data_IF_766211783436
#
_entry.id   IF_766211783436
#
_cell.length_a   1.000
_cell.length_b   1.000
_cell.length_c   1.000
_cell.angle_alpha   90.00
_cell.angle_beta   90.00
_cell.angle_gamma   90.00
#
_symmetry.space_group_name_H-M   'P 1'
#
loop_
_entity.id
_entity.type
_entity.pdbx_description
1 polymer ?
#
# COMPACT_ATOMS: atom_id res chain seq x y z
N UNK A 1 24.04 -33.05 -11.61
CA UNK A 1 23.90 -31.70 -11.92
C UNK A 1 22.92 -31.18 -11.48
N UNK A 2 21.63 -31.85 -12.16
CA UNK A 2 20.21 -30.88 -12.02
C UNK A 2 19.56 -31.26 -11.10
N UNK A 3 20.05 -32.14 -9.84
CA UNK A 3 19.15 -32.10 -8.53
C UNK A 3 19.89 -31.40 -7.36
N UNK A 4 21.26 -30.24 -7.90
CA UNK A 4 21.40 -29.00 -6.91
C UNK A 4 20.54 -27.95 -7.45
N UNK A 5 20.56 -27.68 -9.07
CA UNK A 5 19.22 -26.50 -9.26
C UNK A 5 18.01 -26.43 -8.84
N UNK A 6 17.68 -27.66 -8.93
CA UNK A 6 15.89 -27.89 -8.50
C UNK A 6 16.13 -27.28 -6.79
N UNK A 7 16.92 -27.50 -5.40
CA UNK A 7 17.19 -27.08 -4.13
C UNK A 7 17.74 -26.00 -4.23
N UNK A 8 18.56 -25.26 -5.10
CA UNK A 8 18.67 -23.54 -5.13
C UNK A 8 17.35 -23.02 -5.92
N UNK A 9 16.23 -23.66 -6.72
CA UNK A 9 15.56 -23.18 -7.18
C UNK A 9 14.56 -22.91 -5.91
N UNK A 10 13.92 -24.23 -5.17
CA UNK A 10 13.11 -23.85 -4.37
C UNK A 10 13.54 -23.21 -2.97
N UNK A 11 15.00 -23.22 -2.98
CA UNK A 11 15.30 -22.29 -1.72
C UNK A 11 15.17 -20.49 -1.93
N UNK A 12 15.39 -20.32 -3.19
CA UNK A 12 15.11 -18.99 -3.68
C UNK A 12 13.74 -18.43 -4.29
N UNK A 13 12.71 -19.56 -3.66
CA UNK A 13 11.17 -18.88 -4.34
C UNK A 13 10.63 -18.97 -2.43
N UNK A 14 11.41 -19.93 -1.79
CA UNK A 14 11.01 -19.78 -0.71
C UNK A 14 11.25 -18.24 0.12
N UNK A 15 12.16 -17.65 -0.23
CA UNK A 15 12.94 -16.04 -0.11
C UNK A 15 11.62 -15.15 -0.41
N UNK A 16 10.84 -15.54 -1.38
CA UNK A 16 9.99 -14.63 -1.70
C UNK A 16 8.15 -14.24 -1.13
N UNK A 17 8.11 -15.41 -0.37
CA UNK A 17 6.68 -15.49 0.34
C UNK A 17 6.60 -15.59 1.68
N UNK A 18 7.40 -14.84 2.69
CA UNK A 18 7.43 -14.83 3.89
C UNK A 18 6.63 -15.02 4.73
N UNK A 19 5.40 -14.30 4.05
CA UNK A 19 4.08 -14.06 4.92
C UNK A 19 3.56 -15.41 4.75
N UNK A 20 3.63 -16.76 4.20
CA UNK A 20 2.79 -17.87 4.08
C UNK A 20 2.80 -18.68 5.15
N UNK A 21 3.80 -18.82 5.99
CA UNK A 21 4.09 -19.47 7.60
C UNK A 21 3.09 -19.04 8.49
N UNK A 22 3.01 -17.81 8.46
CA UNK A 22 2.69 -17.36 9.90
C UNK A 22 0.65 -17.03 9.48
N UNK A 23 0.95 -16.89 7.98
CA UNK A 23 -0.74 -16.94 7.45
C UNK A 23 -1.21 -18.35 7.46
N UNK A 24 -0.63 -19.39 7.43
CA UNK A 24 -1.18 -20.70 7.75
C UNK A 24 -1.37 -21.35 9.30
N UNK A 25 -0.05 -20.83 10.12
CA UNK A 25 -0.07 -21.22 11.52
C UNK A 25 -1.35 -20.32 11.98
N UNK A 26 -1.94 -18.78 11.83
CA UNK A 26 -2.60 -18.15 12.12
C UNK A 26 -4.43 -18.45 11.71
N UNK A 27 -4.28 -19.42 10.84
CA UNK A 27 -5.54 -19.90 9.94
C UNK A 27 -5.85 -21.64 10.82
N UNK A 28 -4.70 -22.12 10.98
CA UNK A 28 -4.87 -23.05 12.04
C UNK A 28 -4.92 -22.87 13.52
N UNK A 29 -4.96 -22.23 13.90
CA UNK A 29 -5.26 -21.35 15.54
C UNK A 29 -6.63 -21.08 15.37
N UNK A 30 -6.53 -20.02 14.58
CA UNK A 30 -8.35 -19.36 14.14
C UNK A 30 -9.30 -20.50 14.14
N UNK A 31 -9.33 -21.48 13.47
CA UNK A 31 -10.23 -22.36 13.50
C UNK A 31 -10.82 -23.07 14.61
N UNK A 32 -10.08 -22.79 15.57
CA UNK A 32 -10.49 -23.31 17.27
C UNK A 32 -11.28 -22.25 17.63
N UNK A 33 -11.69 -20.90 17.03
CA UNK A 33 -12.46 -19.33 17.32
C UNK A 33 -14.09 -19.15 17.04
N UNK A 34 -14.50 -20.25 16.17
CA UNK A 34 -15.64 -20.49 15.61
C UNK A 34 -16.81 -20.13 16.65
N UNK A 35 -16.80 -20.64 18.33
CA UNK A 35 -17.23 -20.33 18.94
C UNK A 35 -16.79 -19.30 20.38
N UNK A 36 -15.80 -18.25 19.31
CA UNK A 36 -15.12 -16.97 20.50
C UNK A 36 -15.44 -15.61 19.46
N UNK A 37 -16.24 -15.82 18.81
CA UNK A 37 -16.19 -14.35 18.27
C UNK A 37 -15.99 -13.51 18.72
N UNK A 38 -16.62 -13.20 19.75
CA UNK A 38 -17.39 -11.41 20.52
C UNK A 38 -15.77 -11.64 21.22
N UNK A 39 -14.73 -12.53 21.56
CA UNK A 39 -13.32 -11.73 21.73
C UNK A 39 -12.86 -11.62 20.83
N UNK A 40 -12.91 -12.51 19.62
CA UNK A 40 -11.98 -12.31 18.65
C UNK A 40 -12.47 -10.48 18.07
N UNK A 41 -13.84 -10.07 18.26
CA UNK A 41 -14.23 -8.83 17.55
C UNK A 41 -14.09 -7.79 19.58
N UNK A 42 -13.63 -8.29 20.51
CA UNK A 42 -13.04 -7.06 21.68
C UNK A 42 -11.63 -7.05 21.57
N UNK A 43 -11.04 -7.88 21.04
CA UNK A 43 -9.24 -7.81 20.51
C UNK A 43 -9.30 -6.80 19.72
N UNK A 44 -9.68 -6.88 18.48
CA UNK A 44 -10.10 -5.91 17.41
C UNK A 44 -10.56 -4.14 17.54
N UNK A 45 -11.14 -4.63 18.90
CA UNK A 45 -11.93 -3.25 19.40
C UNK A 45 -10.69 -3.02 20.23
N UNK A 46 -9.78 -3.13 20.77
CA UNK A 46 -9.20 -3.18 21.72
C UNK A 46 -7.54 -2.35 20.48
N UNK A 47 -7.23 -3.06 19.73
CA UNK A 47 -6.39 -2.24 18.15
C UNK A 47 -6.65 -1.15 18.42
N UNK A 48 -7.86 -1.71 17.92
CA UNK A 48 -8.59 0.21 17.11
C UNK A 48 -8.35 1.17 18.17
N UNK A 49 -8.51 0.79 19.20
CA UNK A 49 -8.71 1.84 20.64
C UNK A 49 -6.98 2.38 21.07
N UNK A 50 -6.15 1.37 20.47
CA UNK A 50 -4.36 1.84 20.73
C UNK A 50 -4.24 2.55 19.21
N UNK A 51 -5.15 2.85 18.23
CA UNK A 51 -4.50 3.65 17.21
C UNK A 51 -4.29 2.86 15.80
N UNK A 52 -4.55 1.64 16.07
CA UNK A 52 -4.09 0.81 14.76
C UNK A 52 -5.28 1.02 13.75
N UNK A 53 -5.26 0.77 12.37
CA UNK A 53 -6.19 1.09 11.50
C UNK A 53 -7.02 -0.30 11.44
N UNK A 54 -7.95 -0.52 12.10
CA UNK A 54 -8.92 -1.66 12.50
C UNK A 54 -9.96 -1.06 11.00
N UNK A 55 -10.56 -2.27 10.85
CA UNK A 55 -11.71 -2.35 9.52
C UNK A 55 -13.10 -1.65 10.95
N UNK A 56 -13.80 -0.16 10.75
CA UNK A 56 -14.97 -0.47 11.71
C UNK A 56 -15.84 -1.77 11.98
N UNK A 57 -16.00 -1.71 13.14
CA UNK A 57 -17.03 -2.91 13.74
C UNK A 57 -17.96 -2.84 14.51
N UNK A 58 -19.05 -1.38 13.63
CA UNK A 58 -20.03 -0.83 13.88
C UNK A 58 -20.70 -1.58 12.89
N UNK A 59 -22.02 -2.22 13.10
CA UNK A 59 -22.62 -2.09 12.42
C UNK A 59 -24.03 -1.55 12.72
N UNK A 60 -25.03 -1.34 11.45
CA UNK A 60 -26.33 -0.59 11.46
C UNK A 60 -27.39 -1.51 11.91
N UNK A 61 -28.29 -1.43 12.54
CA UNK A 61 -29.77 -1.93 12.66
C UNK A 61 -30.43 -1.27 11.83
N UNK A 62 -31.88 -1.85 12.06
CA UNK A 62 -32.62 -1.20 11.04
C UNK A 62 -33.41 0.49 11.02
N UNK A 63 -32.96 0.57 12.27
CA UNK A 63 -33.08 2.45 12.79
C UNK A 63 -32.07 3.14 12.71
N UNK A 64 -31.11 2.50 11.75
CA UNK A 64 -29.28 3.56 11.70
C UNK A 64 -28.66 3.14 13.03
N UNK A 65 -28.90 3.09 14.25
CA UNK A 65 -27.95 3.28 15.37
C UNK A 65 -26.71 2.16 14.97
N UNK A 66 -25.93 2.09 15.40
CA UNK A 66 -24.25 1.67 15.18
C UNK A 66 -24.38 1.17 16.64
N UNK A 67 -24.16 -0.53 16.36
CA UNK A 67 -24.15 -1.24 17.12
C UNK A 67 -23.04 -1.86 17.28
N UNK A 68 -22.10 -2.35 18.44
CA UNK A 68 -20.96 -3.19 17.51
C UNK A 68 -21.59 -5.42 17.40
N UNK A 69 -20.44 -5.64 16.28
CA UNK A 69 -20.79 -6.62 15.60
C UNK A 69 -20.77 -7.78 17.17
N UNK A 70 -22.08 -8.03 16.91
CA UNK A 70 -21.74 -9.60 18.18
C UNK A 70 -21.21 -11.14 17.31
N UNK A 71 -21.08 -11.46 15.91
CA UNK A 71 -20.46 -12.40 15.16
C UNK A 71 -19.41 -11.76 13.98
N UNK A 72 -18.32 -12.45 13.82
CA UNK A 72 -17.12 -12.13 12.86
C UNK A 72 -16.79 -13.69 12.23
N UNK A 73 -16.96 -13.63 11.41
CA UNK A 73 -16.41 -14.53 10.44
C UNK A 73 -14.75 -14.89 10.00
N UNK A 74 -14.10 -15.76 10.02
CA UNK A 74 -12.54 -15.53 9.86
C UNK A 74 -11.82 -15.32 8.41
N UNK A 75 -13.07 -14.94 7.67
CA UNK A 75 -11.86 -13.96 6.22
C UNK A 75 -12.41 -12.88 6.61
N UNK A 76 -13.09 -11.98 7.48
CA UNK A 76 -13.11 -10.48 7.53
C UNK A 76 -12.30 -10.39 9.15
N UNK A 77 -11.79 -11.46 9.89
CA UNK A 77 -10.97 -11.51 9.81
C UNK A 77 -9.42 -10.98 9.89
N UNK A 78 -9.04 -12.00 8.88
CA UNK A 78 -7.71 -11.67 7.64
C UNK A 78 -7.99 -10.57 6.91
N UNK A 79 -9.20 -10.32 6.71
CA UNK A 79 -9.37 -8.69 6.23
C UNK A 79 -8.90 -7.37 6.61
N UNK A 80 -9.20 -7.51 8.34
CA UNK A 80 -8.50 -6.75 8.84
C UNK A 80 -6.83 -5.97 8.81
N UNK A 81 -6.48 -6.94 8.08
CA UNK A 81 -4.53 -6.87 7.96
C UNK A 81 -4.50 -6.63 6.79
N UNK A 82 -5.51 -7.66 5.56
CA UNK A 82 -5.46 -7.87 3.81
C UNK A 82 -6.15 -7.19 3.39
N UNK A 83 -5.85 -5.19 3.90
CA UNK A 83 -6.89 -4.12 2.97
C UNK A 83 -6.04 -3.57 2.52
N UNK A 84 -6.72 -2.46 1.86
CA UNK A 84 -5.73 -0.88 1.18
C UNK A 84 -4.96 0.07 2.56
N UNK A 85 -4.17 -0.51 3.18
CA UNK A 85 -3.89 0.14 4.82
C UNK A 85 -2.04 -0.09 4.27
N UNK A 86 -1.08 0.77 5.07
CA UNK A 86 -0.13 1.08 4.55
C UNK A 86 0.72 -0.95 5.01
N UNK A 87 1.59 -0.42 4.89
CA UNK A 87 2.53 -1.90 4.77
C UNK A 87 2.87 -2.02 6.07
N UNK A 88 3.64 -1.09 7.20
CA UNK A 88 3.95 -0.86 8.66
C UNK A 88 2.91 -1.33 9.50
N UNK A 89 1.55 -0.77 8.96
CA UNK A 89 0.46 -0.90 9.60
C UNK A 89 -0.12 -2.34 9.68
N UNK A 90 0.03 -3.03 8.26
CA UNK A 90 -0.43 -4.33 8.27
C UNK A 90 0.61 -5.59 9.05
N UNK A 91 1.99 -5.01 9.18
CA UNK A 91 2.76 -5.73 9.73
C UNK A 91 2.66 -5.60 11.76
N UNK A 92 2.27 -4.44 11.82
CA UNK A 92 1.88 -4.20 13.70
C UNK A 92 0.62 -4.43 14.07
N UNK A 93 -0.22 -4.58 13.07
CA UNK A 93 -1.46 -5.50 13.44
C UNK A 93 -1.18 -6.70 13.44
N UNK A 94 -0.43 -7.79 12.74
CA UNK A 94 0.06 -9.10 12.34
C UNK A 94 0.63 -9.29 13.54
N UNK A 95 1.70 -8.40 14.36
CA UNK A 95 2.24 -8.86 15.24
C UNK A 95 1.24 -8.53 16.44
N UNK A 96 0.29 -7.69 16.71
CA UNK A 96 -0.22 -7.55 18.06
C UNK A 96 -1.32 -9.22 18.03
N UNK A 97 -1.58 -9.81 16.29
CA UNK A 97 -2.28 -10.90 16.00
C UNK A 97 -1.28 -12.63 16.47
N UNK A 98 -0.35 -12.22 16.65
CA UNK A 98 0.85 -13.27 16.64
C UNK A 98 1.35 -13.30 18.25
N UNK A 99 1.39 -12.20 18.68
CA UNK A 99 1.34 -11.95 20.07
C UNK A 99 -0.18 -12.28 20.98
N UNK A 100 -1.29 -11.80 20.30
CA UNK A 100 -2.01 -13.02 21.58
C UNK A 100 -2.81 -13.67 20.80
N UNK A 101 -2.40 -14.29 19.68
CA UNK A 101 -2.66 -16.15 19.62
C UNK A 101 -1.49 -16.72 19.88
N UNK A 102 -0.23 -16.21 20.38
CA UNK A 102 0.76 -16.92 20.95
C UNK A 102 1.37 -17.74 19.65
N UNK A 103 1.95 -17.27 18.51
CA UNK A 103 2.30 -18.05 17.05
C UNK A 103 3.53 -17.73 17.26
N UNK A 104 4.35 -18.88 16.32
CA UNK A 104 5.59 -18.82 16.65
C UNK A 104 6.23 -18.99 15.15
N UNK A 105 5.63 -18.81 14.13
CA UNK A 105 6.40 -18.12 12.68
C UNK A 105 6.57 -17.20 13.23
N UNK A 106 7.75 -16.49 12.31
CA UNK A 106 8.29 -15.43 12.42
C UNK A 106 7.06 -14.39 11.60
N UNK A 107 7.53 -12.66 11.93
CA UNK A 107 6.94 -12.47 11.20
C UNK A 107 7.40 -11.92 9.97
N UNK A 108 6.43 -11.73 8.97
CA UNK A 108 6.75 -11.46 6.68
C UNK A 108 7.83 -10.20 7.51
N UNK A 109 8.81 -10.34 6.25
CA UNK A 109 9.63 -9.53 5.50
C UNK A 109 9.13 -9.07 4.32
N UNK A 110 7.67 -9.57 3.52
CA UNK A 110 7.28 -9.47 2.22
C UNK A 110 5.83 -9.58 2.52
N UNK A 111 5.10 -8.86 1.53
CA UNK A 111 3.31 -9.61 1.50
C UNK A 111 3.49 -9.60 0.05
N UNK A 112 3.93 -10.48 -0.68
CA UNK A 112 4.29 -9.97 -2.31
C UNK A 112 3.12 -11.54 -2.88
N UNK A 113 2.05 -11.08 -3.77
CA UNK A 113 1.02 -11.60 -4.03
C UNK A 113 -0.18 -11.69 -3.24
N UNK A 114 0.19 -11.14 -1.93
CA UNK A 114 -1.01 -11.29 -1.37
C UNK A 114 -2.48 -10.43 -2.00
N UNK A 115 -3.44 -10.61 -2.29
CA UNK A 115 -4.48 -9.61 -2.62
C UNK A 115 -5.08 -9.04 -1.33
N UNK A 116 -5.63 -8.22 -2.03
CA UNK A 116 -5.81 -7.09 -0.51
C UNK A 116 -7.65 -6.50 -1.04
N UNK A 117 -8.11 -6.66 -0.01
CA UNK A 117 -9.86 -5.81 0.18
C UNK A 117 -9.76 -4.44 -0.08
N UNK A 118 -11.01 -3.92 -0.98
CA UNK A 118 -11.21 -2.96 -0.75
C UNK A 118 -11.40 -1.95 1.06
N UNK A 119 -10.84 -1.03 1.20
CA UNK A 119 -10.98 -0.64 2.49
C UNK A 119 -11.89 0.12 2.75
N UNK A 120 -13.11 0.26 2.18
CA UNK A 120 -14.40 0.45 2.22
C UNK A 120 -15.35 -0.55 2.61
N UNK A 121 -14.93 -1.72 2.08
CA UNK A 121 -15.60 -3.06 1.90
C UNK A 121 -14.52 -4.23 2.42
N UNK A 122 -14.60 -4.09 3.41
CA UNK A 122 -13.59 -5.41 4.24
C UNK A 122 -14.31 -6.35 5.24
N UNK A 123 -15.79 -6.40 5.17
CA UNK A 123 -16.37 -7.26 5.31
C UNK A 123 -17.01 -8.35 4.63
N UNK A 124 -17.01 -9.95 5.34
CA UNK A 124 -17.15 -10.83 4.11
C UNK A 124 -18.76 -11.13 4.28
N UNK A 125 -19.24 -10.38 4.96
CA UNK A 125 -21.20 -10.42 5.18
C UNK A 125 -21.51 -9.50 5.17
N UNK A 126 -22.81 -8.77 4.63
CA UNK A 126 -23.80 -7.62 4.70
C UNK A 126 -24.17 -7.01 6.17
N UNK A 127 -24.70 -5.80 6.03
CA UNK A 127 -25.00 -5.58 7.51
C UNK A 127 -26.35 -6.37 8.13
N UNK A 128 -26.42 -5.97 9.48
CA UNK A 128 -27.70 -6.72 10.19
C UNK A 128 -29.30 -6.66 9.66
N UNK A 129 -29.22 -5.46 8.61
CA UNK A 129 -30.97 -5.52 8.30
C UNK A 129 -30.52 -6.46 6.59
N UNK A 130 -29.38 -7.18 6.21
CA UNK A 130 -29.65 -7.87 5.21
C UNK A 130 -28.73 -8.86 5.59
N UNK A 131 -28.32 -9.03 6.17
CA UNK A 131 -27.40 -10.38 7.42
C UNK A 131 -28.96 -11.53 7.47
N UNK A 132 -28.68 -12.92 7.01
CA UNK A 132 -28.85 -13.62 7.14
C UNK A 132 -28.60 -14.72 8.71
N UNK A 133 -29.71 -15.45 9.59
CA UNK A 133 -28.84 -15.82 10.64
C UNK A 133 -27.77 -17.15 10.59
N UNK A 134 -27.53 -17.51 9.25
CA UNK A 134 -26.68 -18.60 9.16
C UNK A 134 -25.41 -18.07 8.61
N UNK A 135 -25.30 -16.73 7.92
CA UNK A 135 -24.29 -16.41 6.93
C UNK A 135 -22.71 -16.42 7.59
N UNK A 136 -22.67 -16.24 9.00
CA UNK A 136 -21.04 -16.45 9.47
C UNK A 136 -21.10 -17.45 9.45
N UNK A 137 -21.76 -18.55 9.74
CA UNK A 137 -21.87 -20.11 10.28
C UNK A 137 -21.62 -20.60 8.87
N UNK A 138 -22.11 -20.08 7.50
CA UNK A 138 -21.56 -20.49 6.01
C UNK A 138 -20.04 -20.26 6.16
N UNK A 139 -19.73 -19.12 6.77
CA UNK A 139 -18.07 -18.52 6.18
C UNK A 139 -17.11 -19.35 6.92
N UNK A 140 -17.62 -19.85 8.52
CA UNK A 140 -17.17 -20.68 9.55
C UNK A 140 -16.85 -22.25 8.60
N UNK A 141 -17.78 -22.72 8.20
CA UNK A 141 -17.87 -23.75 7.07
C UNK A 141 -16.90 -24.08 6.75
N UNK A 142 -16.49 -23.44 5.58
CA UNK A 142 -16.34 -23.39 4.07
C UNK A 142 -14.52 -23.27 5.03
N UNK A 143 -14.35 -22.01 5.63
CA UNK A 143 -13.19 -22.00 6.07
C UNK A 143 -12.61 -23.48 6.57
N UNK A 144 -13.39 -23.84 7.89
CA UNK A 144 -13.07 -25.27 8.73
C UNK A 144 -12.93 -26.41 7.53
N UNK A 145 -13.60 -26.78 6.74
CA UNK A 145 -13.48 -27.75 4.87
C UNK A 145 -12.09 -27.14 4.65
N UNK A 146 -11.82 -26.12 3.99
CA UNK A 146 -10.40 -25.69 3.47
C UNK A 146 -9.15 -26.15 4.07
N UNK A 147 -9.26 -25.63 4.90
CA UNK A 147 -7.93 -26.57 6.41
C UNK A 147 -7.79 -28.16 6.35
N UNK A 148 -8.63 -28.47 6.24
CA UNK A 148 -8.92 -30.24 5.67
C UNK A 148 -7.84 -30.58 4.69
N UNK A 149 -6.76 -31.54 5.30
CA UNK A 149 -5.65 -32.35 4.62
C UNK A 149 -6.04 -32.28 3.34
N UNK A 150 -6.72 -32.86 2.54
CA UNK A 150 -7.53 -32.72 1.00
C UNK A 150 -8.67 -32.00 0.90
N UNK A 151 -8.76 -30.83 0.74
CA UNK A 151 -9.94 -29.75 0.59
C UNK A 151 -10.81 -30.34 -0.95
N UNK A 152 -10.10 -30.47 -1.33
CA UNK A 152 -10.66 -30.12 -2.91
C UNK A 152 -10.94 -31.82 -3.94
N UNK A 153 -10.47 -32.92 -2.82
CA UNK A 153 -10.74 -34.04 -3.09
C UNK A 153 -12.63 -35.02 -2.90
N UNK A 154 -13.27 -34.06 -2.44
CA UNK A 154 -14.44 -34.36 -1.93
C UNK A 154 -15.88 -33.42 -1.94
N UNK A 155 -17.00 -33.72 -2.25
CA UNK A 155 -18.04 -32.84 -2.32
C UNK A 155 -17.85 -31.42 -1.22
N UNK A 156 -17.78 -31.75 -0.26
CA UNK A 156 -17.77 -31.51 1.21
C UNK A 156 -17.62 -29.80 1.10
N UNK A 157 -16.11 -29.52 0.06
CA UNK A 157 -15.71 -28.02 -0.28
C UNK A 157 -16.70 -27.47 -1.02
N UNK A 158 -17.44 -28.49 -2.38
CA UNK A 158 -17.93 -28.05 -3.38
C UNK A 158 -19.53 -27.12 -2.61
N UNK A 159 -19.76 -28.06 -1.73
CA UNK A 159 -21.38 -28.07 -1.19
C UNK A 159 -21.09 -26.74 0.25
N UNK A 160 -19.46 -27.13 0.84
CA UNK A 160 -19.19 -25.40 1.45
C UNK A 160 -18.93 -24.02 0.67
N UNK A 161 -18.27 -24.62 -0.17
CA UNK A 161 -18.27 -23.26 -1.10
C UNK A 161 -19.37 -22.43 -1.72
N UNK A 162 -20.72 -23.44 -2.15
CA UNK A 162 -21.49 -23.05 -2.68
C UNK A 162 -22.35 -22.25 -1.95
N UNK A 163 -22.60 -22.89 -0.74
CA UNK A 163 -23.05 -21.84 0.71
C UNK A 163 -22.87 -20.85 0.73
N UNK A 164 -21.72 -20.60 0.89
CA UNK A 164 -20.89 -19.11 1.30
C UNK A 164 -21.09 -18.35 0.33
N UNK A 165 -21.20 -19.09 -1.32
CA UNK A 165 -21.41 -18.09 -2.07
C UNK A 165 -22.85 -17.35 -2.52
N UNK A 166 -23.83 -17.75 -0.71
CA UNK A 166 -24.95 -17.59 -1.31
C UNK A 166 -25.00 -16.20 -0.16
N UNK A 167 -24.33 -16.18 0.84
CA UNK A 167 -23.66 -14.66 1.70
C UNK A 167 -22.99 -13.40 0.85
N UNK A 168 -24.09 -12.44 0.65
CA UNK A 168 -23.69 -11.46 0.39
C UNK A 168 -22.36 -11.07 0.76
N UNK A 169 -21.42 -10.41 -0.66
CA UNK A 169 -20.47 -9.36 -0.30
C UNK A 169 -18.97 -10.57 -0.57
N UNK A 170 -19.98 -11.52 -0.75
CA UNK A 170 -18.40 -13.19 -0.55
C UNK A 170 -17.55 -13.24 -1.99
N UNK A 171 -18.60 -13.46 -3.46
CA UNK A 171 -18.14 -13.16 -4.61
C UNK A 171 -16.73 -13.74 -4.64
N UNK A 172 -16.41 -12.94 -5.26
CA UNK A 172 -14.59 -13.00 -5.63
C UNK A 172 -13.65 -12.59 -4.32
N UNK A 173 -14.40 -12.27 -3.35
CA UNK A 173 -13.20 -12.16 -2.15
C UNK A 173 -13.04 -13.56 -1.47
N UNK A 174 -14.13 -14.40 -1.86
CA UNK A 174 -14.08 -16.03 -0.83
C UNK A 174 -12.61 -16.58 -1.43
N UNK A 175 -12.37 -16.55 -2.74
CA UNK A 175 -11.49 -17.23 -3.23
C UNK A 175 -10.13 -16.31 -2.82
N UNK A 176 -10.25 -14.72 -2.59
CA UNK A 176 -8.89 -14.37 -1.77
C UNK A 176 -8.85 -14.50 -0.36
N UNK A 177 -10.15 -14.93 0.53
CA UNK A 177 -9.77 -15.43 1.37
C UNK A 177 -9.32 -16.76 1.73
N UNK A 178 -9.97 -17.72 0.98
CA UNK A 178 -9.24 -18.96 0.80
C UNK A 178 -7.56 -19.24 0.19
N UNK A 179 -7.09 -18.22 -0.18
CA UNK A 179 -5.77 -17.81 -1.07
C UNK A 179 -4.90 -17.60 0.23
N UNK A 180 -5.38 -16.66 1.01
CA UNK A 180 -4.91 -16.53 2.44
C UNK A 180 -4.75 -17.45 3.49
N UNK A 181 -5.46 -18.42 3.20
CA UNK A 181 -5.19 -19.35 4.87
C UNK A 181 -4.51 -20.35 3.97
N UNK A 182 -4.79 -20.45 3.18
CA UNK A 182 -3.73 -21.65 2.25
C UNK A 182 -3.57 -21.41 0.81
N UNK A 183 -2.60 -20.66 0.46
CA UNK A 183 -1.67 -20.32 -0.83
C UNK A 183 -1.72 -21.25 -1.92
N UNK A 184 -0.71 -22.66 -0.74
CA UNK A 184 -0.26 -24.09 -1.44
C UNK A 184 -1.67 -24.73 -2.47
N UNK A 185 -2.56 -24.14 -1.87
CA UNK A 185 -3.79 -25.00 -2.22
C UNK A 185 -5.21 -24.08 -3.07
N UNK A 186 -5.12 -23.21 -2.74
CA UNK A 186 -6.34 -21.95 -3.40
C UNK A 186 -5.81 -20.13 -3.78
N UNK A 187 -5.91 -20.20 -5.16
CA UNK A 187 -5.94 -19.44 -5.68
C UNK A 187 -6.97 -18.53 -5.51
N UNK A 188 -6.30 -16.91 -5.61
CA UNK A 188 -7.31 -15.63 -5.62
C UNK A 188 -7.93 -15.98 -7.56
N UNK A 189 -9.05 -15.37 -7.36
CA UNK A 189 -9.51 -15.23 -8.51
C UNK A 189 -9.81 -13.54 -8.66
N UNK A 190 -9.60 -12.87 -8.11
CA UNK A 190 -8.78 -11.60 -7.96
C UNK A 190 -9.35 -10.86 -9.37
N UNK A 191 -9.28 -9.90 -9.91
CA UNK A 191 -9.38 -8.94 -11.18
C UNK A 191 -7.88 -8.87 -11.94
N UNK A 192 -6.78 -9.18 -11.69
CA UNK A 192 -5.46 -9.10 -11.42
C UNK A 192 -5.18 -10.66 -11.79
N UNK A 193 -5.38 -11.25 -11.14
CA UNK A 193 -5.20 -12.80 -11.41
C UNK A 193 -5.93 -13.27 -12.52
N UNK A 194 -7.19 -13.03 -13.12
CA UNK A 194 -8.35 -13.28 -13.96
C UNK A 194 -7.65 -12.63 -15.47
N UNK A 195 -7.40 -11.44 -15.30
CA UNK A 195 -6.82 -10.85 -16.61
C UNK A 195 -4.92 -11.63 -17.02
N UNK A 196 -5.18 -11.88 -15.69
CA UNK A 196 -3.57 -12.99 -15.82
C UNK A 196 -4.01 -14.17 -16.85
N UNK A 197 -4.62 -15.04 -16.29
CA UNK A 197 -4.87 -16.16 -16.54
C UNK A 197 -5.59 -16.33 -17.64
N UNK A 198 -6.46 -15.09 -18.09
CA UNK A 198 -7.29 -15.29 -19.18
C UNK A 198 -8.87 -15.71 -18.42
N UNK A 199 -9.38 -16.04 -17.46
CA UNK A 199 -10.18 -16.42 -16.65
C UNK A 199 -11.33 -15.63 -16.91
N UNK A 200 -12.55 -16.44 -17.48
CA UNK A 200 -14.09 -15.55 -17.00
C UNK A 200 -14.79 -16.03 -16.35
N UNK A 201 -15.23 -15.29 -15.56
CA UNK A 201 -16.20 -15.90 -14.41
C UNK A 201 -17.53 -16.14 -15.26
N UNK A 202 -18.68 -17.36 -15.08
CA UNK A 202 -19.78 -17.53 -15.41
C UNK A 202 -20.69 -16.63 -15.29
N UNK A 203 -21.59 -16.83 -15.87
CA UNK A 203 -22.66 -15.46 -15.57
C UNK A 203 -23.65 -15.74 -14.70
N UNK A 204 -23.90 -16.77 -14.43
CA UNK A 204 -24.76 -16.93 -12.84
C UNK A 204 -23.65 -17.08 -11.65
N UNK A 205 -22.77 -16.61 -11.72
CA UNK A 205 -21.48 -16.71 -10.28
C UNK A 205 -20.97 -17.38 -10.32
N UNK A 206 -19.75 -17.49 -9.15
CA UNK A 206 -18.92 -18.06 -8.91
C UNK A 206 -19.44 -19.50 -8.34
N UNK A 207 -19.36 -21.04 -8.54
CA UNK A 207 -19.77 -21.94 -7.82
C UNK A 207 -18.23 -22.99 -7.35
N UNK A 208 -18.48 -23.84 -6.45
CA UNK A 208 -17.46 -24.70 -6.03
C UNK A 208 -16.96 -25.51 -7.12
N UNK A 209 -18.00 -26.29 -8.07
CA UNK A 209 -17.09 -26.85 -9.02
C UNK A 209 -16.36 -25.84 -10.02
N UNK A 210 -17.11 -24.68 -10.68
CA UNK A 210 -16.22 -23.88 -11.67
C UNK A 210 -14.78 -23.29 -10.58
N UNK A 211 -14.88 -23.39 -9.55
CA UNK A 211 -13.59 -22.88 -8.77
C UNK A 211 -12.78 -24.06 -9.05
N UNK A 212 -13.08 -25.44 -8.57
CA UNK A 212 -12.33 -26.45 -7.97
C UNK A 212 -11.47 -27.01 -9.68
N UNK A 213 -12.40 -26.79 -10.39
CA UNK A 213 -12.27 -27.28 -11.92
C UNK A 213 -10.95 -26.10 -12.40
N UNK A 214 -11.12 -24.89 -12.14
CA UNK A 214 -10.19 -24.16 -12.84
C UNK A 214 -8.74 -24.08 -11.63
N UNK A 215 -9.20 -24.42 -9.98
CA UNK A 215 -7.75 -24.71 -9.69
C UNK A 215 -6.70 -26.11 -10.33
N UNK A 216 -7.67 -26.80 -10.54
CA UNK A 216 -6.95 -27.99 -11.36
C UNK A 216 -6.53 -27.74 -12.28
N UNK A 217 -7.10 -26.99 -12.93
CA UNK A 217 -6.38 -26.56 -14.40
C UNK A 217 -5.04 -25.80 -14.34
N UNK A 218 -4.96 -25.01 -14.05
CA UNK A 218 -3.95 -24.40 -12.86
C UNK A 218 -2.91 -24.80 -12.52
N UNK A 219 -3.22 -26.02 -11.47
CA UNK A 219 -2.07 -26.97 -11.18
C UNK A 219 -1.71 -28.05 -12.41
N UNK A 220 -1.87 -28.26 -13.24
CA UNK A 220 -1.66 -28.74 -14.54
C UNK A 220 -0.34 -28.04 -14.52
N UNK A 221 -0.27 -26.86 -14.89
CA UNK A 221 0.80 -25.88 -15.25
C UNK A 221 1.67 -25.94 -14.80
N UNK A 222 1.99 -26.27 -13.20
CA UNK A 222 2.92 -26.64 -11.98
C UNK A 222 3.32 -25.22 -11.63
N UNK A 223 2.86 -24.26 -11.65
CA UNK A 223 3.32 -22.83 -10.97
C UNK A 223 2.55 -22.82 -9.70
N UNK A 224 3.79 -22.97 -8.85
CA UNK A 224 2.60 -22.32 -7.46
C UNK A 224 1.70 -21.35 -7.46
N UNK A 225 0.91 -21.57 -6.62
CA UNK A 225 -0.12 -20.51 -6.62
C UNK A 225 0.30 -18.98 -6.30
N UNK A 226 1.20 -18.95 -5.16
CA UNK A 226 1.99 -17.49 -4.65
C UNK A 226 2.53 -16.95 -6.01
N UNK A 227 3.04 -17.86 -6.65
CA UNK A 227 3.96 -17.09 -8.18
C UNK A 227 3.02 -16.42 -9.12
N UNK A 228 2.04 -17.59 -9.26
CA UNK A 228 0.97 -16.84 -10.16
C UNK A 228 -0.19 -15.59 -9.91
N UNK A 229 0.10 -15.77 -8.31
CA UNK A 229 -0.76 -14.09 -7.84
C UNK A 229 0.23 -13.04 -7.93
N UNK A 230 1.60 -13.49 -7.53
CA UNK A 230 2.96 -12.34 -7.63
C UNK A 230 2.91 -11.73 -9.29
N UNK A 231 2.93 -13.03 -10.04
CA UNK A 231 3.05 -12.40 -11.77
C UNK A 231 1.73 -12.19 -12.42
N UNK A 232 0.54 -12.25 -11.73
CA UNK A 232 -0.53 -11.40 -11.84
C UNK A 232 -0.89 -9.86 -11.83
N UNK A 233 0.18 -9.62 -10.20
CA UNK A 233 0.37 -8.50 -9.71
C UNK A 233 1.39 -7.87 -10.72
N UNK A 234 2.39 -8.37 -11.38
CA UNK A 234 3.62 -7.98 -11.63
C UNK A 234 2.66 -7.94 -13.35
N UNK A 235 1.93 -8.65 -14.03
CA UNK A 235 0.60 -7.25 -15.63
C UNK A 235 0.11 -6.46 -14.93
N UNK A 236 -0.39 -5.83 -13.84
CA UNK A 236 -0.44 -4.85 -13.63
C UNK A 236 -0.21 -3.87 -13.71
N UNK A 237 1.19 -4.38 -12.46
CA UNK A 237 2.25 -3.09 -12.49
C UNK A 237 2.99 -3.34 -13.48
N UNK A 238 3.10 -4.50 -14.81
CA UNK A 238 3.36 -3.80 -16.47
C UNK A 238 2.70 -3.30 -17.36
N UNK A 239 1.46 -3.15 -16.88
CA UNK A 239 0.33 -2.42 -17.52
C UNK A 239 0.23 -1.01 -17.14
N UNK A 240 0.59 -0.50 -16.35
CA UNK A 240 0.52 -0.04 -15.34
C UNK A 240 2.17 1.03 -15.54
N UNK A 241 3.01 0.18 -15.74
CA UNK A 241 4.49 0.49 -16.46
C UNK A 241 3.93 0.70 -17.60
N UNK A 242 3.38 0.01 -18.83
CA UNK A 242 3.33 0.28 -19.90
C UNK A 242 2.18 1.39 -20.33
N UNK A 243 1.34 1.98 -19.42
CA UNK A 243 0.69 3.40 -19.42
C UNK A 243 1.87 4.29 -19.24
N UNK A 244 2.10 4.21 -17.75
CA UNK A 244 3.15 5.00 -17.67
C UNK A 244 4.67 5.17 -18.65
N UNK A 245 5.29 4.51 -19.05
CA UNK A 245 6.10 4.08 -20.44
C UNK A 245 5.49 4.80 -21.48
N UNK A 246 4.04 4.88 -21.97
CA UNK A 246 3.79 5.19 -22.81
C UNK A 246 3.23 6.60 -23.03
N UNK A 247 2.84 7.31 -21.71
CA UNK A 247 2.08 8.30 -21.54
C UNK A 247 3.71 9.04 -21.18
N UNK A 248 4.53 8.52 -20.64
CA UNK A 248 6.35 9.23 -20.49
C UNK A 248 6.93 8.94 -21.70
N UNK A 249 6.69 8.35 -23.04
CA UNK A 249 7.40 7.80 -23.90
C UNK A 249 6.40 9.24 -25.01
N UNK A 250 5.11 9.37 -24.72
CA UNK A 250 4.44 10.78 -25.07
C UNK A 250 5.29 12.44 -24.77
N UNK A 251 6.06 12.22 -23.72
CA UNK A 251 6.68 13.28 -23.19
C UNK A 251 8.26 13.22 -23.23
N UNK A 252 8.75 12.18 -23.84
CA UNK A 252 10.15 11.71 -24.33
C UNK A 252 10.33 12.13 -25.70
N UNK A 253 8.96 12.07 -26.33
CA UNK A 253 9.00 12.30 -27.75
C UNK A 253 8.98 13.63 -27.96
N UNK A 254 8.97 14.49 -26.67
CA UNK A 254 9.58 15.98 -26.29
C UNK A 254 10.54 16.41 -25.68
N UNK A 255 11.44 15.39 -25.43
CA UNK A 255 13.08 15.66 -24.90
C UNK A 255 13.00 16.09 -23.22
N UNK A 256 12.04 15.61 -22.58
CA UNK A 256 11.95 16.54 -21.62
C UNK A 256 12.65 15.37 -20.32
N UNK A 257 13.18 15.99 -19.39
CA UNK A 257 14.18 16.05 -18.44
C UNK A 257 12.85 16.07 -16.98
N UNK A 258 12.90 14.71 -16.51
CA UNK A 258 11.35 15.10 -14.65
C UNK A 258 12.44 15.82 -13.80
N UNK A 259 11.52 15.93 -12.63
CA UNK A 259 12.40 17.02 -11.33
C UNK A 259 11.05 16.04 -10.29
N UNK A 260 12.17 15.67 -9.47
CA UNK A 260 11.99 14.79 -8.80
C UNK A 260 12.31 15.75 -7.14
N UNK A 261 11.55 15.67 -6.27
CA UNK A 261 11.71 16.31 -4.47
C UNK A 261 11.44 15.12 -3.78
N UNK A 262 12.13 14.39 -2.80
CA UNK A 262 12.19 13.93 -2.31
C UNK A 262 12.71 14.12 -0.40
N UNK A 263 12.65 12.88 0.09
CA UNK A 263 12.72 13.29 1.56
C UNK A 263 14.12 12.55 1.81
N UNK A 264 14.13 12.66 3.26
CA UNK A 264 15.77 12.00 3.49
C UNK A 264 15.66 11.63 5.33
N UNK A 265 14.18 12.01 5.92
CA UNK A 265 14.19 11.88 7.35
C UNK A 265 14.17 10.41 7.32
N UNK A 266 14.30 9.65 8.36
CA UNK A 266 13.81 8.29 9.25
C UNK A 266 13.98 8.02 10.67
N UNK A 267 13.30 7.39 11.06
CA UNK A 267 12.68 7.83 12.20
C UNK A 267 13.50 7.16 12.95
N UNK A 268 14.10 5.96 12.46
CA UNK A 268 14.72 4.54 12.54
C UNK A 268 15.98 4.55 13.02
N UNK A 269 16.74 5.44 12.40
CA UNK A 269 18.57 5.88 12.20
C UNK A 269 18.85 7.37 12.91
N UNK A 270 20.05 7.03 13.52
CA UNK A 270 20.67 8.18 13.93
C UNK A 270 22.06 8.40 13.30
N UNK A 271 22.33 9.65 12.82
CA UNK A 271 21.29 10.78 12.76
C UNK A 271 20.29 10.42 11.49
N UNK A 272 18.82 10.60 12.12
CA UNK A 272 17.34 10.35 11.83
C UNK A 272 17.64 11.38 10.14
N UNK A 273 17.90 12.14 10.17
CA UNK A 273 18.34 13.08 8.78
C UNK A 273 19.57 12.10 8.17
N UNK A 274 19.29 11.53 7.00
CA UNK A 274 19.93 10.86 5.82
C UNK A 274 21.02 11.72 4.76
N UNK A 275 20.36 13.00 5.01
CA UNK A 275 21.12 13.92 3.66
C UNK A 275 22.23 13.55 3.64
N UNK A 276 23.30 13.85 4.89
CA UNK A 276 25.07 13.52 4.49
C UNK A 276 25.56 12.08 4.35
N UNK A 277 24.52 11.05 4.42
CA UNK A 277 24.72 9.58 4.02
C UNK A 277 24.80 9.95 2.75
N UNK A 278 23.73 9.96 2.14
CA UNK A 278 23.43 10.42 0.36
C UNK A 278 23.93 11.14 -0.26
N UNK A 279 24.42 12.69 0.68
CA UNK A 279 25.66 12.84 -0.33
C UNK A 279 26.91 12.53 -0.21
N UNK A 280 27.78 11.45 0.60
CA UNK A 280 28.69 10.61 1.01
C UNK A 280 29.06 9.78 -0.02
N UNK A 281 27.46 9.15 0.28
CA UNK A 281 27.96 7.90 -0.89
C UNK A 281 27.30 8.04 -2.49
N UNK A 282 26.61 8.83 -2.59
CA UNK A 282 26.76 9.49 -3.97
C UNK A 282 25.26 8.65 -4.24
N UNK A 283 24.16 8.63 -3.81
CA UNK A 283 22.79 8.08 -3.70
C UNK A 283 21.52 8.50 -3.11
N UNK A 284 20.74 8.34 -3.28
CA UNK A 284 19.39 8.40 -2.96
C UNK A 284 18.40 7.40 -2.80
N UNK A 285 18.29 6.99 -1.44
CA UNK A 285 17.63 5.66 -1.04
C UNK A 285 16.07 6.25 -0.45
N UNK A 286 15.08 5.24 -0.94
CA UNK A 286 13.66 5.47 -0.36
C UNK A 286 14.02 4.18 0.91
N UNK A 287 13.57 5.59 2.28
CA UNK A 287 13.47 4.78 3.80
C UNK A 287 12.32 3.62 3.60
N UNK A 288 11.28 4.16 3.11
CA UNK A 288 10.49 2.44 2.91
C UNK A 288 10.91 1.19 1.41
N UNK A 289 10.72 0.18 2.66
CA UNK A 289 10.96 -1.17 1.83
C UNK A 289 9.94 -1.80 0.60
N UNK A 290 8.45 -0.76 0.87
CA UNK A 290 7.67 -1.78 0.00
C UNK A 290 6.52 -0.15 -0.30
N UNK A 291 6.98 1.28 -0.14
CA UNK A 291 6.52 2.20 -1.01
C UNK A 291 7.23 3.19 -1.93
N UNK A 292 6.74 3.81 -2.90
CA UNK A 292 7.63 4.30 -3.99
C UNK A 292 8.07 3.18 -4.97
N UNK A 293 8.17 2.23 -4.76
CA UNK A 293 8.31 1.25 -5.61
C UNK A 293 8.68 1.52 -7.17
N UNK A 294 7.33 1.58 -7.33
CA UNK A 294 7.31 2.16 -8.82
C UNK A 294 7.36 3.46 -9.40
N UNK A 295 7.49 4.20 -8.71
CA UNK A 295 7.60 5.76 -9.05
C UNK A 295 9.52 5.70 -8.86
N UNK A 296 10.09 4.88 -8.04
CA UNK A 296 11.89 5.15 -8.19
C UNK A 296 12.19 4.01 -9.15
N UNK A 297 11.82 3.10 -9.27
CA UNK A 297 11.86 2.12 -10.75
C UNK A 297 11.41 3.06 -11.98
N UNK A 298 10.17 3.90 -12.19
CA UNK A 298 10.36 5.09 -13.14
C UNK A 298 11.18 6.31 -13.55
N UNK A 299 12.37 6.27 -12.19
CA UNK A 299 13.08 7.73 -12.22
C UNK A 299 14.74 7.46 -13.81
N UNK A 300 15.09 8.25 -14.02
CA UNK A 300 15.87 8.09 -15.28
C UNK A 300 17.13 8.55 -15.35
N UNK A 301 18.35 8.17 -15.78
CA UNK A 301 19.56 8.72 -16.07
C UNK A 301 19.55 10.28 -16.37
N UNK A 302 19.88 11.20 -16.39
CA UNK A 302 19.73 12.95 -16.26
C UNK A 302 18.17 13.14 -15.64
N UNK A 303 17.45 12.59 -14.94
CA UNK A 303 16.23 13.16 -14.14
C UNK A 303 17.10 14.32 -13.32
N UNK A 304 16.55 15.29 -12.65
CA UNK A 304 16.72 16.32 -11.41
C UNK A 304 16.00 15.55 -10.77
N UNK A 305 16.93 15.62 -9.25
CA UNK A 305 16.08 15.12 -8.07
C UNK A 305 17.08 16.22 -6.83
N UNK A 306 16.36 16.56 -5.40
CA UNK A 306 16.33 17.53 -4.84
C UNK A 306 16.07 16.64 -3.51
N UNK A 307 16.77 16.76 -2.65
CA UNK A 307 16.27 16.67 -0.94
C UNK A 307 15.58 18.01 -0.36
N UNK A 308 14.62 17.51 0.02
CA UNK A 308 13.68 18.53 0.86
C UNK A 308 13.14 17.90 2.29
N UNK A 309 13.07 18.95 3.11
CA UNK A 309 12.19 19.34 4.19
C UNK A 309 11.08 20.26 3.89
N UNK A 310 10.09 19.71 4.43
CA UNK A 310 8.88 20.52 4.80
C UNK A 310 8.34 21.29 6.24
N UNK A 311 8.21 22.77 6.45
CA UNK A 311 7.73 22.89 7.74
C UNK A 311 6.77 24.43 7.23
N UNK A 312 6.01 24.69 8.66
CA UNK A 312 5.64 26.43 8.08
C UNK A 312 6.55 27.37 8.99
N UNK A 313 5.96 28.73 8.48
CA UNK A 313 6.59 30.31 9.06
C UNK A 313 5.92 30.72 8.88
N UNK A 314 6.10 31.69 10.19
CA UNK A 314 5.10 32.93 10.41
C UNK A 314 5.69 34.45 10.51
N UNK A 315 6.99 34.00 11.12
CA UNK A 315 7.67 35.37 11.31
C UNK A 315 9.11 35.31 10.35
N UNK A 316 9.43 36.25 10.40
CA UNK A 316 10.89 36.91 9.06
C UNK A 316 10.88 36.56 7.92
N UNK A 317 9.35 36.74 7.72
CA UNK A 317 8.98 35.99 6.22
C UNK A 317 9.91 37.35 5.06
N UNK A 318 10.31 37.00 3.89
CA UNK A 318 10.64 37.95 2.90
C UNK A 318 9.32 39.03 2.23
N UNK A 319 8.14 38.76 2.46
CA UNK A 319 7.23 39.21 2.07
C UNK A 319 6.05 39.81 3.36
N UNK A 320 4.61 40.54 3.21
CA UNK A 320 3.55 40.21 4.13
C UNK A 320 2.67 39.44 3.69
N UNK A 321 2.60 38.44 4.61
CA UNK A 321 1.71 37.35 4.86
C UNK A 321 0.48 37.62 5.97
N UNK A 322 0.52 39.06 6.12
CA UNK A 322 -1.06 39.48 7.22
C UNK A 322 -0.89 38.53 8.06
N UNK A 323 -0.07 38.16 8.86
CA UNK A 323 0.01 37.42 10.34
C UNK A 323 -0.66 36.19 9.76
N UNK A 324 -0.65 35.52 8.54
CA UNK A 324 -1.13 34.40 8.72
C UNK A 324 0.73 33.04 8.12
N UNK A 325 0.30 31.67 8.85
CA UNK A 325 1.68 30.76 8.79
C UNK A 325 1.34 30.86 7.28
N UNK A 326 2.60 30.88 6.98
CA UNK A 326 2.86 29.76 5.25
C UNK A 326 3.35 28.67 5.60
N UNK A 327 3.27 28.10 4.31
CA UNK A 327 4.01 26.77 4.40
C UNK A 327 5.66 26.85 3.81
N UNK A 328 6.69 26.23 4.04
CA UNK A 328 8.01 26.04 4.12
C UNK A 328 8.58 24.97 3.44
N UNK A 329 9.48 25.01 2.81
CA UNK A 329 10.31 23.56 1.76
C UNK A 329 11.55 23.81 2.19
N UNK A 330 12.37 23.56 2.67
CA UNK A 330 14.05 23.43 2.49
C UNK A 330 14.16 23.01 1.44
N UNK A 331 14.71 23.41 0.67
CA UNK A 331 15.66 22.28 -0.35
C UNK A 331 16.72 22.57 0.12
N UNK A 332 17.49 20.82 0.57
CA UNK A 332 18.81 21.08 1.26
C UNK A 332 19.79 20.53 0.07
N UNK A 333 19.51 19.58 -0.72
CA UNK A 333 20.58 19.22 -1.91
C UNK A 333 19.54 19.45 -3.37
N UNK A 334 20.77 19.35 -4.68
CA UNK A 334 19.95 19.20 -5.85
C UNK A 334 21.18 18.17 -6.37
N UNK A 335 20.86 17.00 -6.95
CA UNK A 335 21.67 16.46 -8.06
C UNK A 335 20.89 16.17 -9.31
N UNK A 336 22.00 15.00 -10.28
CA UNK A 336 21.68 14.31 -11.30
C UNK A 336 21.40 13.16 -11.13
N UNK A 337 20.31 12.35 -11.19
CA UNK A 337 20.39 11.03 -11.43
C UNK A 337 21.09 10.14 -12.46
N UNK A 338 22.09 9.53 -12.29
CA UNK A 338 23.20 8.69 -12.71
C UNK A 338 23.31 7.76 -13.59
N UNK A 339 22.06 6.45 -12.54
CA UNK A 339 21.96 5.01 -12.28
C UNK A 339 20.73 4.93 -11.53
N UNK A 340 19.92 4.06 -11.97
CA UNK A 340 19.34 3.61 -11.16
C UNK A 340 19.28 2.23 -11.17
N UNK A 341 18.89 1.21 -10.18
CA UNK A 341 19.75 0.22 -9.28
C UNK A 341 18.75 -0.88 -9.79
N UNK A 342 17.21 -0.03 -9.97
CA UNK A 342 16.31 -1.33 -10.34
C UNK A 342 15.58 -2.22 -9.25
N UNK A 343 16.15 -1.86 -8.24
CA UNK A 343 15.44 -2.31 -7.11
C UNK A 343 14.25 -1.51 -6.40
N UNK A 344 13.82 -0.29 -6.76
CA UNK A 344 12.87 0.12 -6.52
C UNK A 344 12.81 0.83 -5.71
N UNK A 345 14.48 1.41 -4.89
CA UNK A 345 14.49 1.65 -3.66
C UNK A 345 15.50 2.59 -3.80
N UNK A 346 16.60 2.52 -4.80
CA UNK A 346 17.79 3.10 -4.75
C UNK A 346 18.18 3.71 -6.11
N UNK A 347 18.94 5.33 -6.60
CA UNK A 347 19.08 5.91 -7.84
C UNK A 347 20.57 6.73 -6.97
N UNK A 348 21.24 6.18 -7.92
CA UNK A 348 22.70 6.77 -8.22
C UNK A 348 22.54 8.09 -8.79
N UNK A 349 23.18 8.93 -7.80
CA UNK A 349 22.84 10.16 -7.99
C UNK A 349 24.49 10.97 -8.11
N UNK A 350 24.80 12.24 -9.14
CA UNK A 350 25.88 13.26 -8.98
C UNK A 350 24.78 14.53 -8.53
N UNK A 351 25.40 14.32 -6.86
CA UNK A 351 25.30 15.82 -6.26
C UNK A 351 26.03 16.65 -6.55
N UNK A 352 25.44 18.26 -6.56
CA UNK A 352 25.84 19.28 -6.57
C UNK A 352 26.02 20.15 -5.11
N UNK A 353 27.77 19.90 -4.94
CA UNK A 353 28.83 19.84 -4.12
C UNK A 353 29.08 21.58 -3.24
N UNK A 354 28.31 22.54 -4.16
CA UNK A 354 28.22 24.07 -4.40
C UNK A 354 26.81 24.53 -3.99
N UNK A 355 25.78 23.34 -3.59
CA UNK A 355 24.61 23.69 -3.40
C UNK A 355 24.26 24.33 -2.09
N UNK A 356 23.71 25.76 -1.80
CA UNK A 356 23.78 26.42 -0.86
C UNK A 356 22.11 25.78 -0.09
N UNK A 357 22.06 25.43 0.26
CA UNK A 357 20.10 25.11 1.23
C UNK A 357 19.57 26.10 1.05
N UNK A 358 18.54 26.40 0.24
CA UNK A 358 16.75 27.41 -0.03
C UNK A 358 15.72 27.28 0.32
N UNK A 359 15.34 28.28 1.23
CA UNK A 359 13.92 27.94 1.30
C UNK A 359 12.71 28.98 0.39
N UNK A 360 12.03 27.55 -0.09
CA UNK A 360 10.93 28.05 -0.93
C UNK A 360 9.18 27.68 -0.12
N UNK A 361 8.30 29.22 -0.28
CA UNK A 361 7.52 29.25 0.92
C UNK A 361 6.31 29.17 -0.45
N UNK A 362 4.95 28.60 -0.01
CA UNK A 362 3.76 28.36 -0.51
C UNK A 362 3.49 26.42 -1.05
N UNK A 363 3.56 26.74 -2.69
CA UNK A 363 3.26 25.32 -2.89
C UNK A 363 4.64 24.21 -2.99
N UNK A 364 4.24 23.69 -1.60
CA UNK A 364 4.69 22.09 -1.32
C UNK A 364 4.30 21.34 -0.83
N UNK A 365 5.06 20.19 -0.17
CA UNK A 365 4.49 18.85 -0.60
C UNK A 365 4.95 18.02 0.30
N UNK A 366 4.31 17.40 1.35
CA UNK A 366 4.96 16.88 2.36
C UNK A 366 4.95 15.27 2.55
N UNK A 367 4.88 14.63 1.17
CA UNK A 367 5.31 13.45 0.99
C UNK A 367 6.42 12.74 0.77
N UNK A 368 7.40 12.11 0.98
CA UNK A 368 8.94 11.56 1.08
C UNK A 368 8.98 11.77 -0.81
N UNK A 369 8.25 11.35 -1.74
CA UNK A 369 8.32 10.81 -2.78
C UNK A 369 7.37 12.23 -3.61
N UNK A 370 7.65 13.06 -4.54
CA UNK A 370 7.24 14.23 -5.56
C UNK A 370 8.21 14.56 -6.46
N UNK A 371 6.95 13.81 -8.14
CA UNK A 371 7.42 14.15 -9.16
C UNK A 371 6.78 15.59 -9.66
N UNK A 372 7.64 16.44 -10.22
CA UNK A 372 6.58 17.85 -10.78
C UNK A 372 5.93 17.53 -11.97
N UNK A 373 4.70 18.16 -12.22
CA UNK A 373 3.97 18.15 -13.11
C UNK A 373 3.92 18.88 -14.28
N UNK A 374 4.74 18.77 -15.28
CA UNK A 374 4.78 20.32 -16.09
C UNK A 374 4.11 19.45 -17.47
N UNK A 375 3.06 19.01 -17.38
CA UNK A 375 1.96 18.80 -18.69
C UNK A 375 1.20 19.80 -18.66
N UNK A 376 1.01 20.52 -19.90
CA UNK A 376 0.32 21.39 -20.49
C UNK A 376 -1.35 21.37 -19.93
N UNK A 377 -1.79 20.37 -19.68
CA UNK A 377 -2.77 20.06 -19.13
C UNK A 377 -2.95 20.24 -17.45
N UNK A 378 -1.99 19.91 -16.80
CA UNK A 378 -2.17 20.24 -15.17
C UNK A 378 -2.33 21.53 -15.08
N UNK A 379 -3.76 21.81 -14.24
CA UNK A 379 -4.17 22.90 -13.50
C UNK A 379 -3.21 23.65 -12.57
N UNK A 380 -2.06 23.21 -12.18
CA UNK A 380 -0.95 23.77 -11.46
C UNK A 380 0.59 23.53 -12.19
N UNK A 381 0.77 23.62 -13.46
CA UNK A 381 2.04 23.95 -14.41
C UNK A 381 3.02 24.90 -13.92
N UNK A 382 1.97 26.41 -13.82
CA UNK A 382 2.61 27.71 -13.34
C UNK A 382 3.51 27.19 -12.20
N UNK A 383 2.75 26.68 -11.43
CA UNK A 383 3.68 26.64 -9.76
C UNK A 383 4.75 25.67 -10.04
N UNK A 384 4.57 24.60 -10.72
CA UNK A 384 5.38 23.52 -10.82
C UNK A 384 6.83 24.10 -11.85
N UNK A 385 6.41 25.34 -12.69
CA UNK A 385 7.54 25.75 -13.65
C UNK A 385 8.09 26.74 -12.27
N UNK A 386 7.47 27.56 -12.07
CA UNK A 386 8.45 28.46 -11.33
C UNK A 386 9.12 27.44 -9.72
N UNK A 387 8.59 26.66 -8.92
CA UNK A 387 9.48 25.86 -8.18
C UNK A 387 10.59 25.23 -8.94
N UNK A 388 10.65 24.56 -9.66
CA UNK A 388 11.59 24.17 -11.10
C UNK A 388 12.64 25.28 -11.56
N UNK A 389 12.24 26.19 -11.72
CA UNK A 389 13.39 27.48 -11.55
C UNK A 389 13.72 27.91 -11.05
N UNK A 390 13.11 28.19 -9.64
CA UNK A 390 13.98 28.25 -8.54
C UNK A 390 14.95 27.35 -7.50
N UNK A 391 14.42 25.99 -8.10
CA UNK A 391 15.33 24.90 -7.56
C UNK A 391 16.40 24.59 -8.17
N UNK A 392 16.20 24.77 -9.32
CA UNK A 392 17.83 24.28 -10.49
C UNK A 392 17.91 25.18 -11.80
N UNK A 393 17.57 26.31 -11.70
CA UNK A 393 18.02 27.28 -12.81
C UNK A 393 18.15 28.77 -12.01
N UNK A 394 17.98 28.52 -10.70
CA UNK A 394 18.71 30.15 -9.78
C UNK A 394 17.50 31.25 -9.80
N UNK A 395 16.15 31.10 -10.10
CA UNK A 395 15.35 32.10 -10.24
C UNK A 395 14.90 32.38 -9.07
N UNK A 396 14.56 33.68 -8.71
CA UNK A 396 14.22 33.94 -7.33
C UNK A 396 12.74 33.74 -7.45
N UNK A 397 11.85 33.28 -6.25
CA UNK A 397 10.94 33.63 -5.98
C UNK A 397 10.36 34.96 -6.08
N UNK A 398 9.10 34.34 -6.97
CA UNK A 398 8.15 35.59 -7.22
C UNK A 398 6.88 35.75 -6.74
N UNK A 399 7.37 36.31 -5.07
CA UNK A 399 6.20 35.95 -4.16
C UNK A 399 4.65 37.06 -4.11
N UNK A 400 4.90 38.30 -4.85
CA UNK A 400 3.82 38.96 -5.58
C UNK A 400 2.94 37.96 -6.44
N UNK A 401 3.62 37.40 -7.39
CA UNK A 401 2.60 36.56 -8.07
C UNK A 401 2.20 35.43 -6.99
N UNK A 402 2.56 34.57 -6.29
CA UNK A 402 2.20 33.65 -5.06
C UNK A 402 0.95 34.22 -4.23
N UNK A 403 0.78 35.41 -4.01
CA UNK A 403 0.20 36.10 -3.20
C UNK A 403 -1.03 36.20 -3.68
N UNK A 404 -0.98 36.75 -5.18
CA UNK A 404 -1.72 37.03 -6.16
C UNK A 404 -2.82 35.92 -6.50
N UNK A 405 -2.11 34.88 -6.89
CA UNK A 405 -2.79 33.40 -7.53
C UNK A 405 -2.68 32.67 -6.16
N UNK A 406 -3.26 33.45 -5.10
CA UNK A 406 -3.49 32.53 -3.78
C UNK A 406 -4.48 31.32 -3.96
N UNK A 407 -4.08 29.97 -3.97
CA UNK A 407 -4.48 28.95 -4.00
C UNK A 407 -5.78 29.08 -2.98
N UNK A 408 -7.01 29.05 -3.54
CA UNK A 408 -8.35 29.35 -2.52
C UNK A 408 -8.07 28.28 -1.13
N UNK A 409 -8.48 28.33 0.01
CA UNK A 409 -7.85 27.46 1.47
C UNK A 409 -9.16 26.10 1.16
N UNK A 410 -9.86 25.70 -0.23
CA UNK A 410 -10.83 25.03 -0.41
C UNK A 410 -9.77 24.01 -1.60
N UNK A 411 -8.95 25.03 -2.27
CA UNK A 411 -8.17 24.32 -3.35
C UNK A 411 -7.05 24.09 -2.88
N UNK A 412 -6.54 24.27 -2.14
CA UNK A 412 -5.08 23.64 -1.40
C UNK A 412 -5.87 22.62 -0.61
N UNK A 413 -6.65 22.40 -0.06
CA UNK A 413 -7.18 21.04 0.22
C UNK A 413 -7.57 20.12 -0.32
N UNK A 414 -7.46 20.55 -1.65
CA UNK A 414 -7.84 19.56 -3.31
C UNK A 414 -6.53 19.44 -3.84
N UNK A 415 -5.41 20.16 -3.63
CA UNK A 415 -4.15 19.64 -3.75
C UNK A 415 -3.66 19.24 -2.76
N UNK A 416 -4.35 19.04 -1.37
CA UNK A 416 -3.62 18.38 -0.11
C UNK A 416 -4.70 17.17 -0.20
N UNK A 417 -5.76 17.17 -0.42
CA UNK A 417 -6.92 15.86 -0.70
C UNK A 417 -6.93 14.94 -1.54
N UNK A 418 -6.08 15.44 -3.00
CA UNK A 418 -6.19 14.31 -3.87
C UNK A 418 -4.84 13.59 -3.79
N UNK A 419 -4.40 14.05 -2.52
CA UNK A 419 -2.83 13.07 -1.70
C UNK A 419 -2.70 12.87 -0.48
N UNK A 420 -4.10 13.03 0.62
CA UNK A 420 -3.84 12.98 1.93
C UNK A 420 -4.18 11.38 2.06
N UNK A 421 -3.05 10.82 2.36
CA UNK A 421 -2.71 9.97 3.54
C UNK A 421 -2.63 10.47 5.10
N UNK A 422 -3.80 10.87 5.75
CA UNK A 422 -3.46 11.32 6.92
C UNK A 422 -2.05 10.39 7.82
N UNK A 423 -0.91 10.86 7.35
CA UNK A 423 0.26 10.78 8.93
C UNK A 423 0.12 11.85 9.97
N UNK A 424 0.40 11.10 10.73
CA UNK A 424 0.61 11.65 12.35
C UNK A 424 1.57 12.92 12.41
N UNK A 425 1.46 14.29 12.79
CA UNK A 425 1.97 15.23 12.58
C UNK A 425 3.55 15.16 12.83
N UNK A 426 4.51 15.43 12.11
CA UNK A 426 5.65 15.53 12.42
C UNK A 426 6.60 15.48 13.19
N UNK A 427 5.46 16.75 14.35
CA UNK A 427 6.25 17.20 15.97
C UNK A 427 5.44 17.13 16.93
N UNK A 428 5.92 16.51 17.88
CA UNK A 428 4.89 17.07 19.16
C UNK A 428 4.79 18.39 19.52
N UNK A 429 3.93 19.05 20.39
CA UNK A 429 3.83 20.12 20.74
C UNK A 429 5.33 20.57 21.47
N UNK A 430 5.26 19.71 22.03
CA UNK A 430 7.02 20.57 22.65
C UNK A 430 8.60 20.27 21.59
N UNK A 431 8.56 20.41 20.18
CA UNK A 431 9.02 20.30 19.20
C UNK A 431 8.79 21.79 19.26
N UNK A 432 7.99 22.39 18.91
CA UNK A 432 7.63 23.52 18.25
C UNK A 432 7.77 25.04 19.77
N UNK A 433 7.94 24.41 20.77
CA UNK A 433 8.41 25.66 21.76
C UNK A 433 9.87 25.71 22.22
N UNK A 434 10.99 24.78 20.81
CA UNK A 434 12.36 24.54 21.06
C UNK A 434 12.75 25.67 20.30
N UNK A 435 12.01 26.42 18.92
CA UNK A 435 11.96 27.40 18.15
C UNK A 435 11.21 28.35 18.35
N UNK A 436 11.78 29.50 19.40
CA UNK A 436 11.11 30.63 20.04
C UNK A 436 11.32 31.70 18.11
#
# INVERSE_FOLDING_TARGET
MATNKNKTLKVSTLNQFTWVPIYQELAGELANWENRQEQLISFLEELRAQGYVITPLQDKDAEGARLLLREIDPFTFFGVFNRRIGYDQRLAILSQIKGHFGLQSDLPEDFNGVPVLNNMRSWFFPNQTSREADDIGRLWRVFQVALQENPLAGSKFLQAFDEAMEVKQTNVNLTMGLFWIRPEVFLSLDENTRNYLGVRLPARGLSGKFYVDTLKAMQEDGKPFPEVSLAAWGVENERIRRIAESKEARYRAWGGINYWLVGAYWDDRDPADQTERFLEEGLWESGYKNRYINEVMSMQVNDKIAIKSASTQRTGLPFDARNKTVSRMTIKAVGTIVANRNDGRTVEVEWDPDFEEKAWYFYTNRTTLWRLRLDESYRFREYAEKLKDFVWYGQEQDYDWFLNHQLNVGETDQVLSEFIEVSKPPYSIDDMIASG
#
